data_IF_037679685260
#
_entry.id   IF_037679685260
#
_cell.length_a   1.000
_cell.length_b   1.000
_cell.length_c   1.000
_cell.angle_alpha   90.00
_cell.angle_beta   90.00
_cell.angle_gamma   90.00
#
_symmetry.space_group_name_H-M   'P 1'
#
loop_
_entity.id
_entity.type
_entity.pdbx_description
1 polymer ?
#
# COMPACT_ATOMS: atom_id res chain seq x y z
N UNK A 1 7.67 14.51 -37.06
CA UNK A 1 8.11 13.33 -35.82
C UNK A 1 6.95 12.30 -36.19
N UNK A 2 6.94 11.23 -36.38
CA UNK A 2 6.31 9.96 -36.44
C UNK A 2 6.64 9.39 -35.07
N UNK A 3 5.30 9.78 -34.47
CA UNK A 3 5.34 8.59 -33.19
C UNK A 3 4.64 7.26 -33.91
N UNK A 4 5.24 5.80 -33.12
CA UNK A 4 5.77 4.91 -33.04
C UNK A 4 4.76 4.26 -31.68
N UNK A 5 3.68 3.63 -31.87
CA UNK A 5 3.53 2.56 -30.94
C UNK A 5 3.54 0.93 -31.05
N UNK A 6 4.06 0.85 -30.02
CA UNK A 6 4.65 -0.70 -30.24
C UNK A 6 3.79 -1.09 -28.73
N UNK A 7 3.43 -2.50 -29.49
CA UNK A 7 2.48 -3.62 -28.51
C UNK A 7 3.89 -4.36 -27.87
N UNK A 8 4.17 -4.07 -26.11
CA UNK A 8 5.00 -5.06 -25.57
C UNK A 8 4.09 -5.86 -24.24
N UNK A 9 4.56 -7.58 -24.54
CA UNK A 9 4.05 -7.95 -23.93
C UNK A 9 5.28 -8.68 -22.91
N UNK A 10 6.37 -8.05 -22.88
CA UNK A 10 7.14 -8.64 -22.02
C UNK A 10 8.25 -7.97 -21.12
N UNK A 11 7.49 -6.72 -20.93
CA UNK A 11 8.15 -5.32 -19.91
C UNK A 11 8.99 -6.23 -18.68
N UNK A 12 9.86 -5.68 -18.68
CA UNK A 12 10.80 -5.89 -17.72
C UNK A 12 10.85 -5.20 -16.43
N UNK A 13 10.75 -5.81 -15.00
CA UNK A 13 10.52 -4.96 -13.91
C UNK A 13 11.62 -4.00 -14.21
N UNK A 14 12.67 -3.59 -14.08
CA UNK A 14 13.24 -1.82 -14.39
C UNK A 14 12.39 -1.39 -15.77
N UNK A 15 11.88 -1.99 -16.85
CA UNK A 15 11.29 -1.13 -17.48
C UNK A 15 9.97 -0.43 -17.01
N UNK A 16 9.01 -1.20 -16.31
CA UNK A 16 7.87 -1.16 -15.17
C UNK A 16 8.53 -0.12 -14.29
N UNK A 17 9.85 -0.11 -13.52
CA UNK A 17 9.71 0.77 -12.69
C UNK A 17 10.34 2.10 -13.03
N UNK A 18 11.35 2.21 -14.21
CA UNK A 18 11.19 3.62 -15.29
C UNK A 18 9.95 3.72 -15.52
N UNK A 19 8.58 3.70 -15.69
CA UNK A 19 7.65 4.10 -15.88
C UNK A 19 7.15 4.66 -14.67
N UNK A 20 7.35 4.01 -13.53
CA UNK A 20 6.75 4.07 -12.10
C UNK A 20 7.64 5.61 -11.56
N UNK A 21 8.67 6.00 -11.95
CA UNK A 21 9.14 7.02 -11.65
C UNK A 21 9.04 8.01 -12.37
N UNK A 22 8.59 7.89 -13.38
CA UNK A 22 7.99 8.98 -14.11
C UNK A 22 6.55 9.55 -14.26
N UNK A 23 5.62 8.73 -13.61
CA UNK A 23 4.77 8.36 -13.00
C UNK A 23 4.35 9.57 -11.81
N UNK A 24 5.48 8.41 -10.88
CA UNK A 24 5.97 9.57 -9.66
C UNK A 24 6.54 10.68 -9.69
N UNK A 25 7.44 11.37 -10.51
CA UNK A 25 7.87 12.77 -10.85
C UNK A 25 7.15 13.78 -11.46
N UNK A 26 5.79 13.38 -12.31
CA UNK A 26 5.01 13.95 -13.00
C UNK A 26 3.88 14.10 -11.71
N UNK A 27 3.24 13.05 -10.75
CA UNK A 27 2.32 13.37 -9.41
C UNK A 27 2.86 14.55 -8.77
N UNK A 28 4.16 14.31 -8.17
CA UNK A 28 4.72 15.04 -6.95
C UNK A 28 5.40 16.14 -7.33
N UNK A 29 5.54 16.79 -9.13
CA UNK A 29 5.89 17.73 -9.39
C UNK A 29 4.34 18.52 -9.75
N UNK A 30 3.21 17.64 -9.86
CA UNK A 30 1.65 18.42 -9.59
C UNK A 30 1.38 18.91 -8.40
N UNK A 31 1.72 18.59 -7.25
CA UNK A 31 1.26 18.65 -6.19
C UNK A 31 1.91 19.35 -5.20
N UNK A 32 3.15 19.76 -5.45
CA UNK A 32 4.92 19.59 -4.61
C UNK A 32 5.45 18.93 -4.05
N UNK A 33 4.96 17.67 -3.66
CA UNK A 33 5.21 16.82 -2.61
C UNK A 33 6.10 15.74 -3.31
N UNK A 34 7.74 15.71 -3.14
CA UNK A 34 8.55 15.15 -3.54
C UNK A 34 9.25 13.83 -2.33
N UNK A 35 8.22 13.63 -1.11
CA UNK A 35 8.53 12.69 0.00
C UNK A 35 7.88 11.58 -0.41
N UNK A 36 8.13 10.85 -1.83
CA UNK A 36 7.89 9.72 -1.76
C UNK A 36 8.76 9.00 -1.35
N UNK A 37 8.86 7.77 -0.22
CA UNK A 37 9.20 6.37 0.08
C UNK A 37 9.06 5.21 0.09
N UNK A 38 10.19 4.35 -0.10
CA UNK A 38 9.16 2.87 -0.11
C UNK A 38 9.61 2.63 1.60
N UNK A 39 8.65 1.42 1.56
CA UNK A 39 8.19 1.31 2.87
C UNK A 39 8.43 -0.55 2.64
N UNK A 40 9.00 -0.96 3.93
CA UNK A 40 9.09 -2.74 3.99
C UNK A 40 9.39 -2.99 5.11
N UNK A 41 8.98 -4.43 5.23
CA UNK A 41 9.42 -5.45 5.94
C UNK A 41 9.43 -6.60 5.30
N UNK A 42 10.88 -7.36 6.37
CA UNK A 42 11.06 -8.54 5.98
C UNK A 42 10.96 -9.64 7.34
N UNK A 43 10.73 -10.67 7.05
CA UNK A 43 11.04 -12.03 7.88
C UNK A 43 12.15 -12.94 7.40
N UNK A 44 12.72 -13.21 8.12
CA UNK A 44 13.74 -14.49 8.13
C UNK A 44 13.51 -15.38 8.86
N UNK A 45 13.99 -16.50 8.41
CA UNK A 45 14.42 -17.86 9.43
C UNK A 45 15.84 -17.70 9.42
N UNK A 46 16.12 -18.77 10.32
CA UNK A 46 17.48 -18.86 11.37
C UNK A 46 18.07 -19.12 9.66
N UNK A 47 17.84 -20.06 8.43
CA UNK A 47 19.12 -19.78 8.03
C UNK A 47 18.87 -18.44 6.61
N UNK A 48 18.36 -17.64 7.07
CA UNK A 48 18.18 -16.15 5.89
C UNK A 48 17.41 -16.30 5.33
N UNK A 49 16.38 -17.33 5.01
CA UNK A 49 15.44 -17.75 3.84
C UNK A 49 14.38 -16.43 4.17
N UNK A 50 13.97 -15.56 3.61
CA UNK A 50 12.89 -14.57 2.96
C UNK A 50 11.16 -15.61 3.49
N UNK A 51 10.72 -15.26 4.83
CA UNK A 51 9.59 -16.43 4.83
C UNK A 51 8.20 -15.47 5.35
N UNK A 52 8.60 -14.53 5.09
CA UNK A 52 7.73 -13.50 5.08
C UNK A 52 8.09 -11.75 4.96
N UNK A 53 7.23 -11.10 4.36
CA UNK A 53 7.02 -9.58 3.40
C UNK A 53 5.62 -8.76 3.75
N UNK A 54 6.25 -7.67 4.48
CA UNK A 54 4.91 -6.37 3.48
C UNK A 54 6.11 -5.05 3.05
N UNK A 55 5.33 -5.04 1.91
CA UNK A 55 6.06 -3.93 1.15
C UNK A 55 4.90 -2.72 0.68
N UNK A 56 5.48 -1.45 0.60
CA UNK A 56 4.66 -0.27 -0.18
C UNK A 56 5.21 0.93 -0.08
N UNK A 57 4.73 2.08 0.32
CA UNK A 57 5.59 3.32 0.32
C UNK A 57 4.46 4.18 1.07
N UNK A 58 5.15 5.51 1.33
CA UNK A 58 4.63 6.40 1.80
C UNK A 58 5.28 8.03 0.85
N UNK A 59 3.75 8.72 0.98
CA UNK A 59 4.19 9.79 -0.59
C UNK A 59 2.66 10.87 0.24
N UNK A 60 3.40 12.10 0.39
CA UNK A 60 2.03 12.99 0.43
C UNK A 60 1.12 13.17 1.49
N UNK A 61 1.61 12.48 2.52
CA UNK A 61 1.00 12.02 3.68
C UNK A 61 -0.31 11.11 3.89
N UNK A 62 0.19 10.12 2.67
CA UNK A 62 -0.13 8.92 2.39
C UNK A 62 0.40 7.22 2.56
N UNK A 63 0.06 6.55 2.95
CA UNK A 63 0.50 4.95 2.59
C UNK A 63 -0.40 4.07 2.03
N UNK A 64 0.10 3.48 0.76
CA UNK A 64 -0.58 2.09 0.32
C UNK A 64 0.30 0.44 1.20
N UNK A 65 -0.25 0.02 0.98
CA UNK A 65 0.66 -1.26 1.51
C UNK A 65 0.14 -2.37 0.19
N UNK A 66 1.31 -2.56 -0.72
CA UNK A 66 0.93 -3.04 -1.48
C UNK A 66 1.04 -4.63 -1.58
N UNK A 67 2.08 -5.00 -1.61
CA UNK A 67 2.55 -6.16 -0.98
C UNK A 67 2.09 -7.05 0.22
N UNK A 68 1.64 -7.95 0.88
CA UNK A 68 1.63 -8.86 2.12
C UNK A 68 1.68 -10.29 1.82
N UNK A 69 3.20 -11.14 1.87
CA UNK A 69 3.00 -12.36 1.73
C UNK A 69 3.44 -12.75 3.30
N UNK A 70 2.99 -13.68 3.48
CA UNK A 70 4.03 -15.16 4.69
C UNK A 70 3.89 -16.25 3.56
N UNK A 71 5.03 -17.38 3.77
CA UNK A 71 5.04 -18.57 3.16
C UNK A 71 4.64 -19.83 3.97
N UNK A 72 4.00 -20.27 2.96
CA UNK A 72 2.57 -21.24 3.35
C UNK A 72 3.17 -21.86 5.01
N UNK A 73 3.98 -22.47 4.99
CA UNK A 73 4.82 -23.11 6.25
C UNK A 73 4.86 -22.57 7.66
N UNK A 74 4.95 -21.13 6.77
CA UNK A 74 4.95 -20.60 8.49
C UNK A 74 3.54 -19.57 8.82
N UNK A 75 2.61 -20.01 8.13
CA UNK A 75 1.08 -19.09 8.27
C UNK A 75 0.43 -19.55 9.73
N UNK A 76 -0.50 -18.77 9.93
CA UNK A 76 -1.30 -19.50 11.29
C UNK A 76 -0.32 -19.16 12.78
N UNK A 77 1.02 -18.47 12.38
CA UNK A 77 1.77 -18.14 13.74
C UNK A 77 1.81 -16.47 13.64
N UNK A 78 1.03 -15.93 13.34
CA UNK A 78 1.22 -14.16 14.02
C UNK A 78 1.68 -13.13 12.91
N UNK A 79 2.61 -13.69 11.92
CA UNK A 79 3.50 -13.12 11.44
C UNK A 79 2.96 -12.03 10.66
N UNK A 80 1.76 -12.44 9.77
CA UNK A 80 1.13 -11.37 8.51
C UNK A 80 0.59 -10.21 9.72
N UNK A 81 0.07 -10.43 10.98
CA UNK A 81 -0.36 -9.45 11.89
C UNK A 81 0.90 -8.84 11.91
N UNK A 82 2.27 -9.16 12.78
CA UNK A 82 3.10 -8.73 13.03
C UNK A 82 3.79 -7.42 11.92
N UNK A 83 3.66 -8.09 10.53
CA UNK A 83 3.75 -7.49 9.33
C UNK A 83 2.92 -6.33 9.15
N UNK A 84 1.92 -6.15 9.19
CA UNK A 84 1.11 -5.62 9.43
C UNK A 84 0.98 -4.42 10.43
N UNK A 85 1.44 -4.61 11.47
CA UNK A 85 1.40 -3.88 12.96
C UNK A 85 2.56 -2.85 12.94
N UNK A 86 3.86 -3.43 12.23
CA UNK A 86 5.39 -2.60 11.95
C UNK A 86 5.12 -1.73 10.85
N UNK A 87 4.38 -2.21 9.79
CA UNK A 87 3.91 -1.61 8.65
C UNK A 87 3.22 -0.26 8.61
N UNK A 88 1.79 -0.14 9.35
CA UNK A 88 1.21 0.54 10.12
C UNK A 88 1.80 1.77 10.77
N UNK A 89 2.55 1.33 11.80
CA UNK A 89 3.39 2.24 12.84
C UNK A 89 4.28 2.74 12.24
N UNK A 90 5.34 2.31 11.09
CA UNK A 90 6.29 3.50 10.49
C UNK A 90 5.33 3.83 9.69
N UNK A 91 4.55 3.90 8.50
CA UNK A 91 3.72 4.81 8.39
C UNK A 91 2.96 5.88 8.79
N UNK A 92 2.77 5.30 10.33
CA UNK A 92 2.28 6.58 10.98
C UNK A 92 3.50 7.68 11.37
N UNK A 93 4.25 6.92 11.59
CA UNK A 93 5.54 7.43 12.01
C UNK A 93 6.55 8.38 10.81
N UNK A 94 6.23 8.30 9.43
CA UNK A 94 6.18 9.13 8.44
C UNK A 94 5.58 9.71 8.38
N UNK A 95 4.35 10.39 9.42
CA UNK A 95 3.48 11.11 9.01
C UNK A 95 2.06 11.10 8.01
N UNK A 96 2.09 9.31 7.93
CA UNK A 96 1.14 9.15 6.90
C UNK A 96 -0.79 9.04 7.53
N UNK A 97 -1.69 10.04 7.10
CA UNK A 97 -3.04 10.24 7.58
C UNK A 97 -3.77 8.94 8.03
N UNK A 98 -3.25 8.07 6.82
CA UNK A 98 -4.47 6.78 6.10
C UNK A 98 -3.14 5.97 5.21
N UNK A 99 -3.70 4.52 5.36
CA UNK A 99 -3.13 3.95 4.59
C UNK A 99 -4.35 3.16 4.03
N UNK A 100 -3.92 2.52 2.60
CA UNK A 100 -5.41 1.54 2.18
C UNK A 100 -4.45 0.33 1.40
N UNK A 101 -5.14 -0.69 1.55
CA UNK A 101 -4.85 -1.79 1.10
C UNK A 101 -6.07 -2.74 0.56
N UNK A 102 -5.48 -3.32 -1.36
CA UNK A 102 -6.26 -4.01 -1.71
C UNK A 102 -6.12 -5.61 -1.16
N UNK A 103 -7.67 -6.25 -1.05
CA UNK A 103 -7.30 -7.67 -0.71
C UNK A 103 -8.09 -8.06 -1.07
N UNK A 104 -7.97 -9.16 -2.05
CA UNK A 104 -8.90 -10.46 -2.70
C UNK A 104 -9.17 -11.54 -1.75
N UNK A 105 -10.96 -11.48 -2.14
CA UNK A 105 -11.28 -12.04 -1.28
C UNK A 105 -10.57 -14.00 -0.10
N UNK A 106 -10.51 -14.29 -1.36
CA UNK A 106 -9.41 -15.18 -0.77
C UNK A 106 -8.54 -15.47 -0.30
N UNK A 107 -7.73 -13.84 0.05
CA UNK A 107 -6.50 -13.89 0.75
C UNK A 107 -7.02 -13.36 2.33
N UNK A 108 -6.51 -12.17 3.06
CA UNK A 108 -6.92 -12.34 4.57
C UNK A 108 -7.69 -10.47 4.76
N UNK A 109 -8.93 -10.24 4.04
CA UNK A 109 -9.41 -8.88 4.01
C UNK A 109 -9.67 -9.23 5.70
N UNK A 110 -10.33 -9.98 6.11
CA UNK A 110 -10.77 -10.41 7.94
C UNK A 110 -9.83 -9.88 8.63
N UNK A 111 -8.22 -9.95 8.56
CA UNK A 111 -7.03 -9.72 8.94
C UNK A 111 -6.90 -8.20 9.09
N UNK A 112 -7.22 -7.44 8.06
CA UNK A 112 -7.35 -6.39 8.05
C UNK A 112 -8.63 -5.27 8.73
N UNK A 113 -9.87 -5.52 8.59
CA UNK A 113 -10.94 -5.65 9.37
C UNK A 113 -10.59 -5.55 11.21
N UNK A 114 -9.70 -6.34 11.63
CA UNK A 114 -9.82 -6.73 12.86
C UNK A 114 -8.49 -5.73 13.16
N UNK A 115 -8.10 -5.48 12.41
CA UNK A 115 -6.58 -4.43 12.79
C UNK A 115 -6.91 -2.96 12.36
N UNK A 116 -8.44 -2.63 12.16
CA UNK A 116 -9.23 -1.50 11.97
C UNK A 116 -9.36 -0.79 10.77
N UNK A 117 -8.65 -1.57 9.93
CA UNK A 117 -9.38 -1.19 8.35
C UNK A 117 -10.99 -1.34 8.22
N UNK A 118 -11.45 -0.25 7.25
CA UNK A 118 -12.70 -0.13 6.69
C UNK A 118 -12.87 -0.58 5.57
N UNK A 119 -13.72 -1.24 5.00
CA UNK A 119 -14.06 -1.47 3.34
C UNK A 119 -14.68 -0.38 2.97
N UNK A 120 -13.79 0.46 1.67
CA UNK A 120 -14.23 1.03 1.26
C UNK A 120 -15.30 0.99 -0.02
N UNK A 121 -14.75 -0.22 -1.09
CA UNK A 121 -14.83 -0.74 -2.13
C UNK A 121 -15.08 -2.31 -2.30
N UNK A 122 -15.90 -2.54 -3.10
CA UNK A 122 -15.69 -4.44 -3.37
C UNK A 122 -15.93 -4.28 -4.58
N UNK A 123 -14.99 -4.83 -5.71
CA UNK A 123 -14.66 -5.20 -7.09
C UNK A 123 -15.53 -6.13 -7.25
N UNK A 124 -17.02 -6.87 -7.80
CA UNK A 124 -17.29 -8.46 -8.07
C UNK A 124 -16.62 -8.49 -9.31
N UNK A 125 -16.24 -10.05 -9.18
CA UNK A 125 -15.77 -10.53 -10.66
C UNK A 125 -14.60 -10.22 -11.16
N UNK A 126 -13.48 -9.52 -10.04
CA UNK A 126 -12.22 -9.07 -9.85
C UNK A 126 -11.57 -10.49 -9.34
N UNK A 127 -10.87 -11.62 -9.66
CA UNK A 127 -11.00 -12.08 -10.92
C UNK A 127 -12.56 -12.87 -10.86
N UNK A 128 -12.97 -13.61 -11.84
CA UNK A 128 -14.08 -14.24 -11.80
C UNK A 128 -14.53 -15.23 -10.92
N UNK A 129 -15.76 -14.81 -10.35
CA UNK A 129 -16.27 -15.54 -9.34
C UNK A 129 -15.41 -15.66 -7.88
N UNK A 130 -14.51 -14.01 -8.01
CA UNK A 130 -13.99 -13.19 -6.80
C UNK A 130 -14.49 -12.31 -6.56
N UNK A 131 -14.08 -11.49 -5.85
CA UNK A 131 -14.15 -9.54 -5.52
C UNK A 131 -12.53 -9.21 -4.56
N UNK A 132 -12.41 -8.46 -5.40
CA UNK A 132 -11.38 -7.51 -4.68
C UNK A 132 -11.78 -6.19 -3.85
N UNK A 133 -11.19 -6.27 -2.30
CA UNK A 133 -11.78 -5.55 -1.48
C UNK A 133 -10.88 -4.22 -1.24
N UNK A 134 -11.11 -3.38 -1.06
CA UNK A 134 -10.71 -2.00 -1.23
C UNK A 134 -10.50 -1.84 0.46
N UNK A 135 -9.69 -2.14 1.19
CA UNK A 135 -10.13 -1.50 2.36
C UNK A 135 -9.13 -0.05 3.11
N UNK A 136 -9.31 0.43 4.03
CA UNK A 136 -8.56 1.77 4.79
C UNK A 136 -8.38 2.00 5.85
N UNK A 137 -7.48 2.23 6.72
CA UNK A 137 -7.23 2.83 7.96
C UNK A 137 -7.14 4.14 8.17
N UNK A 138 -7.89 5.18 9.08
CA UNK A 138 -7.08 6.48 9.68
C UNK A 138 -5.83 5.75 10.19
N UNK A 139 -4.86 6.65 10.04
CA UNK A 139 -3.80 6.76 10.90
C UNK A 139 -3.86 7.95 12.14
N UNK A 140 -3.73 9.05 11.63
CA UNK A 140 -4.13 10.25 12.70
C UNK A 140 -5.19 11.16 11.75
N UNK A 141 -5.61 11.29 12.93
CA UNK A 141 -7.03 11.93 13.05
C UNK A 141 -6.55 13.48 12.88
N UNK A 142 -7.84 14.00 11.79
CA UNK A 142 -7.76 15.51 11.89
C UNK A 142 -7.84 16.36 13.20
N UNK A 143 -6.94 17.28 13.98
CA UNK A 143 -7.22 17.98 14.59
C UNK A 143 -8.33 18.81 14.32
N UNK A 144 -9.34 18.94 14.46
CA UNK A 144 -10.38 19.78 14.18
C UNK A 144 -9.67 21.20 15.14
N UNK A 145 -8.85 21.75 14.41
CA UNK A 145 -8.84 23.29 14.48
C UNK A 145 -9.68 24.07 14.11
N UNK A 146 -10.90 23.98 13.95
CA UNK A 146 -11.90 24.65 13.96
C UNK A 146 -11.22 26.45 14.16
N UNK A 147 -10.28 26.98 13.66
CA UNK A 147 -10.37 28.33 13.56
C UNK A 147 -11.43 28.60 12.45
N UNK A 148 -12.84 28.95 12.99
CA UNK A 148 -13.43 29.61 11.92
C UNK A 148 -13.31 31.47 12.04
N UNK A 149 -11.75 31.34 10.68
CA UNK A 149 -11.65 33.05 10.91
C UNK A 149 -12.88 33.41 10.00
N UNK A 150 -14.11 33.39 10.88
CA UNK A 150 -15.08 34.93 10.16
C UNK A 150 -14.92 36.33 10.80
N UNK A 151 -13.56 36.56 9.25
CA UNK A 151 -13.83 37.97 8.88
C UNK A 151 -13.59 38.34 7.80
N UNK A 152 -15.32 38.92 7.59
CA UNK A 152 -15.54 39.73 6.39
C UNK A 152 -15.35 39.74 5.15
#
# INVERSE_FOLDING_TARGET
>A
MTLQLETRHDLTPNEVDAIEDRFYEHNSHAIGRHDGQGLGFVIRDDTGQMIGAAAGYTWAGISELKHMWVDKAYRGRGYARALLDAFVEEARGRGARRIWVASYDFQAPGMYEKAGFKRMAEFAGWPAGHSNIILCKTLIERSDTNGVDQSI
#
